data_IF_807191401630
#
_entry.id   IF_807191401630
#
_cell.length_a   1.000
_cell.length_b   1.000
_cell.length_c   1.000
_cell.angle_alpha   90.00
_cell.angle_beta   90.00
_cell.angle_gamma   90.00
#
_symmetry.space_group_name_H-M   'P 1'
#
loop_
_entity.id
_entity.type
_entity.pdbx_description
1 polymer ?
#
# COMPACT_ATOMS: atom_id res chain seq x y z
N UNK A 1 -31.43 -13.23 -4.04
CA UNK A 1 -30.47 -13.40 -3.30
C UNK A 1 -28.71 -13.01 -4.13
N UNK A 2 -28.02 -12.34 -3.73
CA UNK A 2 -26.85 -12.16 -4.23
C UNK A 2 -25.99 -13.20 -3.90
N UNK A 3 -25.48 -13.81 -4.98
CA UNK A 3 -24.62 -14.59 -4.92
C UNK A 3 -23.09 -14.37 -4.75
N UNK A 4 -22.90 -15.04 -3.39
CA UNK A 4 -20.93 -14.49 -3.58
C UNK A 4 -20.10 -15.20 -4.65
N UNK A 5 -20.26 -16.08 -5.56
CA UNK A 5 -19.77 -16.54 -6.67
C UNK A 5 -19.62 -15.14 -7.67
N UNK A 6 -20.75 -14.23 -7.32
CA UNK A 6 -21.15 -13.09 -8.94
C UNK A 6 -20.16 -12.13 -8.23
N UNK A 7 -19.93 -11.77 -6.98
CA UNK A 7 -19.53 -10.87 -6.40
C UNK A 7 -18.04 -10.94 -6.59
N UNK A 8 -17.38 -12.51 -6.26
CA UNK A 8 -16.38 -13.05 -6.36
C UNK A 8 -15.44 -12.72 -8.05
N UNK A 9 -16.63 -13.33 -8.62
CA UNK A 9 -16.44 -13.19 -9.83
C UNK A 9 -16.24 -11.20 -10.44
N UNK A 10 -16.75 -10.71 -9.87
CA UNK A 10 -17.08 -9.02 -10.40
C UNK A 10 -15.98 -8.27 -9.42
N UNK A 11 -15.35 -8.75 -8.49
CA UNK A 11 -14.16 -8.65 -8.19
C UNK A 11 -12.55 -9.25 -8.61
N UNK A 12 -12.65 -9.87 -8.95
CA UNK A 12 -11.58 -10.86 -10.15
C UNK A 12 -11.78 -9.86 -11.42
N UNK A 13 -13.11 -9.77 -11.93
CA UNK A 13 -13.17 -9.09 -12.95
C UNK A 13 -12.61 -7.75 -13.22
N UNK A 14 -12.49 -7.05 -11.86
CA UNK A 14 -11.88 -5.56 -11.34
C UNK A 14 -10.63 -5.74 -11.82
N UNK A 15 -10.01 -6.57 -10.58
CA UNK A 15 -8.51 -6.62 -10.59
C UNK A 15 -8.38 -7.23 -11.95
N UNK A 16 -8.76 -8.38 -12.73
CA UNK A 16 -7.87 -8.44 -14.26
C UNK A 16 -8.26 -6.79 -15.03
N UNK A 17 -9.39 -6.62 -15.27
CA UNK A 17 -9.31 -5.18 -15.66
C UNK A 17 -7.85 -3.87 -15.47
N UNK A 18 -7.59 -4.28 -14.53
CA UNK A 18 -6.75 -3.53 -13.45
C UNK A 18 -5.15 -4.25 -14.24
N UNK A 19 -5.20 -5.16 -14.20
CA UNK A 19 -3.78 -5.45 -14.41
C UNK A 19 -3.73 -5.49 -16.39
N UNK A 20 -4.89 -5.57 -17.07
CA UNK A 20 -4.85 -5.10 -18.28
C UNK A 20 -5.03 -3.86 -18.78
N UNK A 21 -4.86 -2.63 -17.95
CA UNK A 21 -4.67 -1.48 -18.02
C UNK A 21 -5.82 -0.93 -18.46
N UNK A 22 -7.10 -1.37 -18.16
CA UNK A 22 -8.73 -0.72 -18.49
C UNK A 22 -8.84 -0.07 -17.36
N UNK A 23 -8.42 0.88 -17.05
CA UNK A 23 -8.56 1.80 -15.65
C UNK A 23 -10.19 1.98 -15.55
N UNK A 24 -10.67 2.49 -16.38
CA UNK A 24 -12.13 3.00 -16.10
C UNK A 24 -12.68 1.93 -15.70
N UNK A 25 -12.33 0.91 -16.79
CA UNK A 25 -13.37 -0.01 -16.63
C UNK A 25 -13.00 -0.43 -14.78
N UNK A 26 -11.66 -0.97 -14.45
CA UNK A 26 -11.23 -1.66 -13.55
C UNK A 26 -12.19 -0.28 -12.25
N UNK A 27 -12.39 1.07 -12.43
CA UNK A 27 -12.70 1.76 -11.53
C UNK A 27 -14.02 1.71 -11.12
N UNK A 28 -15.01 1.51 -12.47
CA UNK A 28 -15.83 1.14 -12.37
C UNK A 28 -16.56 -0.37 -11.11
N UNK A 29 -15.95 -1.64 -11.67
CA UNK A 29 -15.78 -2.85 -11.01
C UNK A 29 -15.47 -2.43 -9.81
N UNK A 30 -14.62 -1.99 -9.00
CA UNK A 30 -13.52 -2.19 -7.58
C UNK A 30 -14.34 -0.98 -7.08
N UNK A 31 -14.98 -0.10 -7.19
CA UNK A 31 -15.67 0.78 -6.17
C UNK A 31 -16.46 0.76 -5.47
N UNK A 32 -17.48 -0.48 -6.05
CA UNK A 32 -18.31 -0.75 -4.84
C UNK A 32 -17.34 -1.81 -3.83
N UNK A 33 -16.66 -2.40 -4.16
CA UNK A 33 -15.46 -3.21 -3.08
C UNK A 33 -15.37 -2.55 -2.31
N UNK A 34 -14.59 -1.23 -2.79
CA UNK A 34 -14.01 -0.70 -1.72
C UNK A 34 -14.34 0.19 -0.64
N UNK A 35 -15.53 0.88 -1.50
CA UNK A 35 -16.61 1.29 -0.48
C UNK A 35 -17.40 -0.04 0.55
N UNK A 36 -17.42 -0.96 0.52
CA UNK A 36 -17.90 -2.09 1.43
C UNK A 36 -16.38 -2.86 2.08
N UNK A 37 -15.23 -2.36 2.19
CA UNK A 37 -14.17 -2.28 3.12
C UNK A 37 -13.15 -3.39 2.41
N UNK A 38 -13.22 -3.54 1.02
CA UNK A 38 -12.24 -4.79 0.24
C UNK A 38 -11.38 -4.18 0.40
N UNK A 39 -9.86 -4.31 1.24
CA UNK A 39 -8.68 -3.73 1.13
C UNK A 39 -7.98 -3.93 -0.21
N UNK A 40 -7.81 -4.64 -1.11
CA UNK A 40 -7.39 -5.14 -1.68
C UNK A 40 -8.07 -4.00 -3.12
N UNK A 41 -9.42 -4.06 -3.36
CA UNK A 41 -9.95 -2.72 -4.42
C UNK A 41 -9.74 -1.32 -3.53
N UNK A 42 -9.97 -0.97 -2.64
CA UNK A 42 -9.48 0.37 -1.64
C UNK A 42 -7.86 0.60 -2.21
N UNK A 43 -6.78 -0.72 -2.39
CA UNK A 43 -5.41 -0.37 -2.85
C UNK A 43 -5.60 0.13 -4.00
N UNK A 44 -6.13 -0.42 -4.68
CA UNK A 44 -6.08 -0.05 -6.65
C UNK A 44 -6.55 1.15 -6.90
N UNK A 45 -7.83 1.18 -6.07
CA UNK A 45 -8.23 2.45 -5.84
C UNK A 45 -7.09 4.14 -5.79
N UNK A 46 -6.60 3.44 -4.81
CA UNK A 46 -5.35 4.87 -4.21
C UNK A 46 -4.72 4.77 -5.10
N UNK A 47 -4.13 3.46 -6.03
CA UNK A 47 -3.33 3.65 -6.82
C UNK A 47 -3.42 4.59 -8.41
N UNK A 48 -4.70 4.28 -8.84
CA UNK A 48 -5.93 4.99 -10.10
C UNK A 48 -5.68 6.42 -9.44
N UNK A 49 -6.50 6.84 -8.11
CA UNK A 49 -5.94 8.31 -7.88
C UNK A 49 -5.03 8.67 -7.62
N UNK A 50 -3.74 8.58 -7.45
CA UNK A 50 -2.02 8.61 -7.06
C UNK A 50 -1.79 8.64 -8.67
N UNK A 51 -2.06 8.00 -10.02
CA UNK A 51 -1.04 8.60 -11.05
C UNK A 51 -2.54 9.34 -12.00
N UNK A 52 -3.49 9.16 -11.63
CA UNK A 52 -4.63 9.53 -12.41
C UNK A 52 -5.06 8.41 -13.29
N UNK A 53 -5.10 7.20 -13.12
CA UNK A 53 -5.37 6.44 -13.91
C UNK A 53 -7.05 6.38 -14.09
N UNK A 54 -7.42 6.23 -15.13
CA UNK A 54 -8.64 6.17 -15.47
C UNK A 54 -9.66 6.84 -14.82
N UNK A 55 -9.47 7.60 -13.66
CA UNK A 55 -9.60 8.31 -13.09
C UNK A 55 -9.45 10.00 -12.92
N UNK A 56 -9.71 10.89 -12.74
CA UNK A 56 -8.69 12.06 -12.87
C UNK A 56 -7.81 11.73 -11.47
N UNK A 57 -6.50 12.43 -11.44
CA UNK A 57 -5.54 12.42 -10.32
C UNK A 57 -6.14 13.14 -9.09
N UNK A 58 -6.21 12.80 -8.03
CA UNK A 58 -6.54 13.43 -6.75
C UNK A 58 -6.01 12.57 -5.64
N UNK A 59 -5.26 13.62 -4.83
CA UNK A 59 -3.76 13.36 -3.52
C UNK A 59 -5.05 13.17 -1.97
N UNK A 60 -6.06 13.74 -2.09
CA UNK A 60 -6.65 13.23 -1.14
C UNK A 60 -7.32 11.60 -1.11
N UNK A 61 -8.01 11.99 -2.07
CA UNK A 61 -8.59 10.43 -2.64
C UNK A 61 -7.72 9.36 -2.35
N UNK A 62 -6.68 9.77 -3.09
CA UNK A 62 -5.51 9.15 -3.05
C UNK A 62 -4.73 8.26 -1.40
N UNK A 63 -5.17 9.38 -0.51
CA UNK A 63 -4.28 8.97 0.34
C UNK A 63 -5.79 8.38 1.17
N UNK A 64 -6.84 8.80 1.56
CA UNK A 64 -8.12 8.16 1.91
C UNK A 64 -7.95 6.90 1.62
N UNK A 65 -8.08 6.41 0.23
CA UNK A 65 -8.07 4.73 0.18
C UNK A 65 -6.96 4.01 0.28
N UNK A 66 -5.85 4.60 0.08
CA UNK A 66 -4.76 3.59 0.79
C UNK A 66 -4.80 3.37 1.95
N UNK A 67 -4.86 4.58 2.87
CA UNK A 67 -5.38 4.45 4.44
C UNK A 67 -5.95 3.43 5.05
N UNK A 68 -7.00 3.68 4.13
CA UNK A 68 -8.35 2.20 4.29
C UNK A 68 -7.83 1.00 4.23
N UNK A 69 -7.04 0.63 3.15
CA UNK A 69 -6.91 -0.46 2.85
C UNK A 69 -5.47 -0.95 3.91
N UNK A 70 -4.64 0.25 4.30
CA UNK A 70 -4.07 -0.05 5.38
C UNK A 70 -4.32 -0.32 6.92
N UNK A 71 -5.28 0.65 7.01
CA UNK A 71 -5.74 0.04 8.35
C UNK A 71 -6.29 -1.29 8.53
N UNK A 72 -6.63 -1.57 7.28
CA UNK A 72 -7.78 -2.80 6.70
C UNK A 72 -6.90 -4.08 7.01
N UNK A 73 -4.88 -3.58 7.48
CA UNK A 73 -4.27 -4.82 7.28
C UNK A 73 -3.52 -5.28 5.85
N UNK A 74 -3.97 -4.67 4.90
CA UNK A 74 -3.11 -5.37 3.46
C UNK A 74 -1.67 -4.80 3.58
N UNK A 75 -0.58 -5.68 4.07
CA UNK A 75 0.38 -5.51 3.76
C UNK A 75 1.05 -4.65 2.35
N UNK A 76 0.62 -4.78 1.10
CA UNK A 76 1.46 -3.80 0.12
C UNK A 76 0.43 -2.41 0.73
N UNK A 77 -0.86 -2.06 0.90
CA UNK A 77 -0.81 -0.80 0.91
C UNK A 77 -0.46 -0.05 2.30
N UNK A 78 -0.28 -1.09 3.40
CA UNK A 78 0.54 -0.14 4.52
C UNK A 78 2.17 0.45 4.13
N UNK A 79 2.93 -0.64 3.08
CA UNK A 79 3.94 -0.50 2.65
C UNK A 79 3.74 1.02 1.80
N UNK A 80 2.72 1.22 0.74
CA UNK A 80 2.46 2.35 -0.45
C UNK A 80 1.87 3.44 0.90
N UNK A 81 1.26 3.23 1.60
CA UNK A 81 1.63 4.12 2.83
C UNK A 81 2.30 4.84 3.69
N UNK A 82 3.46 3.84 3.74
CA UNK A 82 5.21 4.09 4.23
C UNK A 82 5.39 5.08 3.47
N UNK A 83 5.42 4.95 2.23
CA UNK A 83 6.04 5.41 0.68
C UNK A 83 5.32 6.98 0.72
N UNK A 84 4.02 6.89 1.20
CA UNK A 84 3.64 8.04 1.05
C UNK A 84 3.92 9.24 1.97
N UNK A 85 4.26 8.88 3.31
CA UNK A 85 4.86 9.34 4.06
C UNK A 85 6.05 9.67 3.95
N UNK A 86 7.43 8.69 3.47
CA UNK A 86 8.39 9.12 3.56
C UNK A 86 8.69 9.69 2.34
N UNK A 87 7.96 10.31 1.18
CA UNK A 87 8.08 10.89 -0.06
C UNK A 87 7.60 12.23 0.41
N UNK A 88 6.28 12.22 1.01
CA UNK A 88 5.75 13.60 1.34
C UNK A 88 4.77 13.48 -0.10
N UNK A 89 4.18 11.98 -0.80
CA UNK A 89 3.64 12.22 -1.66
C UNK A 89 2.00 11.71 -1.37
N UNK A 90 1.04 12.93 -1.82
CA UNK A 90 -0.49 12.90 -1.59
C UNK A 90 -0.43 13.54 0.09
N UNK A 91 0.72 13.53 0.72
CA UNK A 91 0.16 13.85 2.17
C UNK A 91 1.49 14.55 2.42
N UNK A 92 1.54 15.13 3.77
CA UNK A 92 2.98 16.11 4.42
C UNK A 92 3.85 15.39 5.00
N UNK A 93 4.89 15.30 4.42
CA UNK A 93 6.63 13.83 4.47
C UNK A 93 5.89 13.85 6.43
N UNK A 94 5.79 12.86 6.89
CA UNK A 94 6.28 12.43 8.06
C UNK A 94 7.37 11.12 8.43
N UNK A 95 8.13 10.93 8.35
CA UNK A 95 9.81 9.76 8.33
C UNK A 95 9.31 8.74 9.55
N UNK A 96 9.06 9.56 10.46
CA UNK A 96 8.24 9.09 11.79
C UNK A 96 7.27 7.90 11.49
N UNK A 97 6.12 8.56 10.64
CA UNK A 97 4.91 7.81 10.58
C UNK A 97 4.82 6.65 9.80
N UNK A 98 5.98 7.07 8.31
CA UNK A 98 6.12 6.56 7.55
C UNK A 98 6.93 4.85 8.22
N UNK A 99 8.05 5.10 9.23
CA UNK A 99 8.23 4.08 9.80
C UNK A 99 7.43 3.27 10.38
N UNK A 100 6.55 3.50 11.01
CA UNK A 100 5.12 2.79 12.01
C UNK A 100 4.48 1.72 10.79
N UNK A 101 4.27 2.21 9.53
CA UNK A 101 3.75 1.65 8.47
C UNK A 101 4.39 0.46 7.86
N UNK A 102 5.88 0.64 7.44
CA UNK A 102 6.81 -0.57 7.25
C UNK A 102 6.71 -1.09 8.06
N UNK A 103 7.14 -0.72 9.64
CA UNK A 103 6.55 -1.84 10.42
C UNK A 103 5.64 -2.84 10.21
N UNK A 104 4.36 -2.58 10.40
CA UNK A 104 3.19 -3.12 9.73
C UNK A 104 3.56 -4.26 8.79
N UNK A 105 3.64 -3.65 7.90
CA UNK A 105 3.60 -4.16 6.60
C UNK A 105 5.00 -5.66 6.59
N UNK A 106 6.17 -5.03 7.22
CA UNK A 106 7.54 -6.10 7.52
C UNK A 106 7.04 -7.09 8.25
N UNK A 107 6.31 -6.83 9.57
CA UNK A 107 5.92 -8.04 10.75
C UNK A 107 4.75 -8.98 9.52
N UNK A 108 4.08 -8.52 8.66
CA UNK A 108 3.21 -9.52 7.78
C UNK A 108 4.76 -10.01 6.59
N UNK A 109 5.81 -10.11 6.96
CA UNK A 109 6.86 -10.56 5.92
C UNK A 109 6.79 -9.84 4.69
N UNK A 110 6.40 -8.54 4.23
CA UNK A 110 6.96 -8.12 2.68
C UNK A 110 7.94 -7.50 2.85
N UNK A 111 8.70 -8.33 2.16
CA UNK A 111 9.97 -8.31 2.17
C UNK A 111 10.65 -6.92 2.29
N UNK A 112 9.77 -6.06 0.55
CA UNK A 112 10.31 -4.63 0.32
C UNK A 112 10.21 -3.95 1.39
N UNK A 113 9.19 -3.84 2.68
CA UNK A 113 9.19 -2.95 3.89
C UNK A 113 10.13 -3.49 4.46
N UNK A 114 10.55 -4.85 4.69
CA UNK A 114 11.86 -5.18 5.72
C UNK A 114 12.77 -3.92 4.94
N UNK A 115 13.41 -4.30 3.61
CA UNK A 115 14.69 -3.71 2.97
C UNK A 115 14.08 -1.93 3.68
N UNK A 116 13.32 -1.28 3.00
CA UNK A 116 12.88 0.06 3.17
C UNK A 116 13.18 -0.03 4.63
N UNK A 117 12.53 -0.10 5.86
CA UNK A 117 12.63 -0.10 7.13
C UNK A 117 14.42 -0.24 7.68
N UNK A 118 15.08 -1.38 7.10
CA UNK A 118 16.34 -1.44 7.44
C UNK A 118 16.86 0.07 6.78
N UNK A 119 17.20 0.15 5.41
CA UNK A 119 17.48 1.54 4.99
C UNK A 119 17.36 2.62 6.05
N UNK A 120 16.14 2.88 5.97
CA UNK A 120 15.96 3.99 7.40
C UNK A 120 16.73 3.70 8.58
N UNK A 121 16.45 2.89 9.34
CA UNK A 121 17.51 2.47 10.67
C UNK A 121 19.11 2.68 9.96
N UNK A 122 19.56 2.31 8.66
CA UNK A 122 20.83 2.99 8.69
C UNK A 122 21.28 4.30 8.59
N UNK A 123 20.05 4.83 7.94
CA UNK A 123 20.58 6.36 7.66
C UNK A 123 19.86 7.43 8.93
N UNK A 124 19.36 6.62 9.98
CA UNK A 124 18.43 7.02 10.68
C UNK A 124 17.63 8.01 10.26
N UNK A 125 16.57 7.76 9.26
CA UNK A 125 15.59 8.24 8.70
C UNK A 125 14.62 7.93 9.72
N UNK A 126 13.70 8.90 10.38
CA UNK A 126 12.21 8.83 11.10
C UNK A 126 13.11 7.87 12.23
N UNK A 127 13.47 7.10 12.75
CA UNK A 127 13.87 6.71 13.69
C UNK A 127 15.49 7.11 14.30
N UNK A 128 15.92 6.79 15.37
CA UNK A 128 17.86 6.95 15.26
C UNK A 128 18.51 5.61 15.00
N UNK A 129 19.50 6.07 14.38
CA UNK A 129 20.23 5.02 13.92
C UNK A 129 20.48 4.14 14.26
N UNK A 130 20.65 2.74 13.65
CA UNK A 130 21.14 1.37 14.30
C UNK A 130 21.33 0.75 13.39
N UNK A 131 22.66 0.73 13.31
CA UNK A 131 23.13 -0.24 12.24
C UNK A 131 22.90 -2.62 12.32
N UNK A 132 22.99 -2.46 13.90
CA UNK A 132 22.84 -3.58 14.27
C UNK A 132 21.24 -4.21 14.17
N UNK A 133 20.02 -3.00 14.08
CA UNK A 133 19.19 -3.42 13.85
C UNK A 133 18.86 -3.30 11.91
N UNK A 134 19.30 -2.62 11.69
CA UNK A 134 19.38 -2.68 9.93
C UNK A 134 19.86 -3.91 9.49
N UNK A 135 20.65 -4.51 10.12
CA UNK A 135 21.57 -5.63 9.40
C UNK A 135 20.63 -7.02 9.90
N UNK A 136 19.68 -6.82 11.17
CA UNK A 136 19.24 -7.92 11.20
C UNK A 136 17.59 -7.70 10.37
N UNK A 137 17.02 -6.52 10.02
CA UNK A 137 15.84 -6.44 9.14
C UNK A 137 16.64 -6.89 7.46
N UNK A 138 17.39 -6.76 7.07
CA UNK A 138 18.42 -6.94 5.89
C UNK A 138 18.43 -8.57 5.89
N UNK A 139 18.56 -9.30 7.22
CA UNK A 139 19.09 -10.56 6.95
C UNK A 139 17.66 -11.31 6.94
N UNK A 140 16.12 -10.68 7.73
CA UNK A 140 15.03 -11.37 7.54
C UNK A 140 14.37 -11.41 6.45
N UNK A 141 15.25 -10.33 5.30
CA UNK A 141 14.78 -9.80 3.85
C UNK A 141 15.63 -11.20 2.94
N UNK A 142 16.60 -11.79 3.66
CA UNK A 142 16.95 -12.65 2.95
C UNK A 142 18.63 -11.96 2.18
N UNK A 143 19.23 -10.85 3.13
CA UNK A 143 20.06 -10.34 2.15
C UNK A 143 21.13 -11.24 3.49
N UNK A 144 22.62 -11.11 3.04
CA UNK A 144 24.12 -11.51 3.83
C UNK A 144 24.52 -10.78 4.32
N UNK A 145 23.94 -10.29 5.67
CA UNK A 145 24.74 -9.07 6.27
C UNK A 145 25.31 -9.86 7.33
#
# INVERSE_FOLDING_TARGET
>A
MSDNSNQDIDLASGMAAFEAKHFSRAAQLLSPFAENGNAEAQHRLAIMYQNGLGLAQHDGLALRWMKAAAEGGYPVAQHGLGFMYMEGECVEKDSALAVKWFQKAAEQGLVGSLTTLAMMYEEGNGVEQDIDKANELYREAGFDR
#
